data_IF_106441160725
#
_entry.id   IF_106441160725
#
_cell.length_a   1.000
_cell.length_b   1.000
_cell.length_c   1.000
_cell.angle_alpha   90.00
_cell.angle_beta   90.00
_cell.angle_gamma   90.00
#
_symmetry.space_group_name_H-M   'P 1'
#
loop_
_entity.id
_entity.type
_entity.pdbx_description
1 polymer ?
#
# COMPACT_ATOMS: atom_id res chain seq x y z
N UNK A 1 -0.06 -10.50 -17.25
CA UNK A 1 -0.76 -10.52 -16.72
C UNK A 1 -0.82 -9.86 -15.39
N UNK A 2 -1.14 -9.55 -14.26
CA UNK A 2 -0.64 -9.29 -12.84
C UNK A 2 -1.80 -9.86 -12.12
N UNK A 3 -1.06 -10.66 -11.32
CA UNK A 3 -1.73 -11.46 -10.24
C UNK A 3 -1.75 -10.64 -8.85
N UNK A 4 -2.62 -10.36 -8.44
CA UNK A 4 -2.73 -9.93 -7.22
C UNK A 4 -3.39 -11.10 -5.68
N UNK A 5 -2.37 -11.33 -4.64
CA UNK A 5 -2.83 -12.29 -3.44
C UNK A 5 -2.28 -11.63 -2.39
N UNK A 6 -3.42 -11.99 -1.46
CA UNK A 6 -3.04 -11.70 -0.03
C UNK A 6 -2.06 -12.43 0.48
N UNK A 7 -0.82 -12.03 1.46
CA UNK A 7 -0.13 -12.56 1.94
C UNK A 7 -0.19 -13.60 2.97
N UNK A 8 0.10 -15.03 3.00
CA UNK A 8 0.30 -15.95 3.80
C UNK A 8 1.51 -15.92 4.63
N UNK A 9 1.56 -16.45 5.62
CA UNK A 9 2.80 -16.51 6.35
C UNK A 9 4.15 -17.00 6.27
N UNK A 10 4.13 -17.98 4.87
CA UNK A 10 5.26 -18.04 4.23
C UNK A 10 5.48 -16.97 3.66
N UNK A 11 4.87 -16.29 3.25
CA UNK A 11 5.48 -14.70 2.52
C UNK A 11 6.20 -13.61 3.10
N UNK A 12 6.41 -14.32 4.44
CA UNK A 12 7.10 -13.10 5.63
C UNK A 12 8.86 -12.47 4.92
N UNK A 13 9.00 -13.36 4.40
CA UNK A 13 10.43 -13.06 3.46
C UNK A 13 10.22 -12.09 2.31
N UNK A 14 8.95 -12.15 1.95
CA UNK A 14 9.21 -12.09 0.44
C UNK A 14 8.63 -10.69 0.61
N UNK A 15 7.71 -10.41 1.53
CA UNK A 15 6.85 -9.32 2.41
C UNK A 15 8.21 -8.41 2.80
N UNK A 16 9.03 -9.00 3.65
CA UNK A 16 10.38 -8.32 4.12
C UNK A 16 11.03 -7.26 2.75
N UNK A 17 11.15 -8.50 2.33
CA UNK A 17 12.45 -7.93 1.23
C UNK A 17 11.82 -6.85 0.25
N UNK A 18 10.36 -6.89 -0.18
CA UNK A 18 9.55 -6.09 -1.36
C UNK A 18 9.57 -4.79 -0.02
N UNK A 19 8.82 -4.71 1.03
CA UNK A 19 9.05 -3.20 1.70
C UNK A 19 10.47 -2.44 2.23
N UNK A 20 11.52 -3.32 2.32
CA UNK A 20 12.76 -2.74 2.75
C UNK A 20 13.53 -2.15 1.77
N UNK A 21 12.96 -2.98 0.23
CA UNK A 21 13.77 -2.48 -1.50
C UNK A 21 12.57 -0.56 -1.33
N UNK A 22 11.44 -0.86 -0.81
CA UNK A 22 10.72 0.18 -1.36
C UNK A 22 11.03 0.88 -0.28
N UNK A 23 11.25 1.08 0.98
CA UNK A 23 11.90 2.22 1.49
C UNK A 23 13.31 2.74 1.82
N UNK A 24 14.29 1.63 1.02
CA UNK A 24 15.17 2.16 0.32
C UNK A 24 14.82 3.04 -0.82
N UNK A 25 14.36 2.40 -1.94
CA UNK A 25 14.12 3.03 -3.14
C UNK A 25 13.04 4.43 -3.10
N UNK A 26 12.33 4.71 -2.32
CA UNK A 26 11.43 5.49 -2.00
C UNK A 26 11.52 5.74 -0.96
N UNK A 27 11.82 6.37 -0.25
CA UNK A 27 12.11 6.91 1.43
C UNK A 27 11.44 8.01 1.25
N UNK A 28 10.75 9.08 0.71
CA UNK A 28 9.86 9.87 0.88
C UNK A 28 8.23 9.54 0.73
N UNK A 29 8.31 8.45 0.06
CA UNK A 29 6.64 7.89 -0.12
C UNK A 29 6.13 7.18 0.95
N UNK A 30 6.80 7.20 2.32
CA UNK A 30 6.67 6.32 3.18
C UNK A 30 6.85 7.07 4.62
N UNK A 31 5.56 6.71 5.47
CA UNK A 31 6.28 7.64 6.83
C UNK A 31 6.80 6.81 8.13
N UNK A 32 6.82 5.40 7.19
CA UNK A 32 8.24 4.58 7.84
C UNK A 32 9.70 4.86 7.42
N UNK A 33 10.72 4.27 8.09
CA UNK A 33 12.17 4.52 7.41
C UNK A 33 12.73 3.43 7.13
N UNK A 34 13.85 2.78 6.41
CA UNK A 34 14.04 1.77 5.98
C UNK A 34 15.08 1.54 7.64
N UNK A 35 15.43 2.26 8.27
CA UNK A 35 16.84 2.24 9.35
C UNK A 35 16.01 1.67 10.68
N UNK A 36 14.32 2.03 10.45
CA UNK A 36 13.62 1.53 11.60
C UNK A 36 13.39 0.08 11.41
N UNK A 37 12.90 -0.46 10.04
CA UNK A 37 12.29 -1.52 9.77
C UNK A 37 13.35 -2.58 9.38
N UNK A 38 14.71 -2.36 8.69
CA UNK A 38 15.65 -3.83 8.71
C UNK A 38 16.11 -4.17 9.72
N UNK A 39 16.05 -3.33 11.37
CA UNK A 39 16.09 -4.36 12.40
C UNK A 39 14.77 -4.95 12.45
N UNK A 40 13.96 -4.94 11.78
CA UNK A 40 12.89 -5.86 12.43
C UNK A 40 13.32 -7.89 11.83
N UNK A 41 12.79 -8.69 13.29
CA UNK A 41 12.62 -9.53 12.94
C UNK A 41 11.61 -10.42 12.73
N UNK A 42 11.82 -11.81 12.16
CA UNK A 42 10.73 -12.33 11.37
C UNK A 42 9.50 -12.46 12.32
N UNK A 43 9.39 -12.22 13.20
CA UNK A 43 8.01 -12.14 14.65
C UNK A 43 7.20 -11.04 13.60
N UNK A 44 7.93 -9.98 13.71
CA UNK A 44 7.58 -8.85 13.17
C UNK A 44 6.83 -8.81 12.04
N UNK A 45 7.56 -9.14 11.12
CA UNK A 45 6.77 -9.47 9.92
C UNK A 45 5.96 -10.59 9.83
N UNK A 46 5.93 -11.34 10.43
CA UNK A 46 4.60 -12.49 10.65
C UNK A 46 3.35 -11.61 11.27
N UNK A 47 3.60 -10.82 12.08
CA UNK A 47 2.54 -10.14 13.06
C UNK A 47 2.13 -9.64 12.23
N UNK A 48 2.25 -8.77 10.89
CA UNK A 48 1.82 -8.09 10.25
C UNK A 48 0.97 -8.54 9.11
N UNK A 49 1.69 -9.88 8.49
CA UNK A 49 0.39 -11.22 8.03
C UNK A 49 -0.31 -11.10 8.56
N UNK A 50 -0.14 -11.46 9.73
CA UNK A 50 -1.52 -12.22 10.52
C UNK A 50 -2.82 -11.23 10.76
N UNK A 51 -2.35 -9.87 11.04
CA UNK A 51 -3.30 -8.85 10.97
C UNK A 51 -4.05 -8.59 9.79
N UNK A 52 -3.80 -9.37 8.34
CA UNK A 52 -4.95 -8.67 7.46
C UNK A 52 -4.53 -7.65 6.39
N UNK A 53 -5.17 -7.82 5.27
CA UNK A 53 -4.98 -6.69 4.59
C UNK A 53 -3.83 -6.36 3.65
N UNK A 54 -2.79 -7.20 4.01
CA UNK A 54 -1.58 -7.12 2.87
C UNK A 54 -1.58 -8.03 1.56
N UNK A 55 -0.91 -7.26 0.71
CA UNK A 55 -1.03 -7.96 -0.83
C UNK A 55 0.19 -7.87 -1.73
N UNK A 56 0.29 -8.82 -2.36
CA UNK A 56 1.73 -8.65 -2.92
C UNK A 56 0.91 -8.93 -4.26
N UNK A 57 1.53 -8.53 -5.50
CA UNK A 57 1.60 -8.54 -6.42
C UNK A 57 2.83 -9.50 -7.55
N UNK A 58 2.42 -10.05 -8.40
CA UNK A 58 3.49 -11.14 -9.29
C UNK A 58 3.03 -10.92 -10.76
N UNK A 59 4.48 -11.09 -11.63
CA UNK A 59 3.86 -10.86 -13.14
C UNK A 59 4.54 -12.32 -13.54
N UNK A 60 4.01 -13.71 -13.00
CA UNK A 60 4.49 -14.89 -13.40
C UNK A 60 5.05 -15.28 -14.54
N UNK A 61 4.99 -14.15 -16.03
CA UNK A 61 5.90 -14.29 -17.02
C UNK A 61 7.12 -13.54 -17.18
N UNK A 62 7.09 -12.81 -16.07
CA UNK A 62 8.51 -12.31 -15.88
C UNK A 62 9.19 -13.28 -14.56
N UNK A 63 8.44 -13.53 -13.74
CA UNK A 63 9.15 -14.21 -12.57
C UNK A 63 7.93 -14.63 -11.23
N UNK A 64 8.01 -16.24 -10.81
CA UNK A 64 6.70 -16.65 -10.06
C UNK A 64 7.08 -16.09 -8.59
N UNK A 65 8.26 -15.93 -8.25
CA UNK A 65 8.40 -16.03 -6.74
C UNK A 65 8.95 -14.59 -5.97
N UNK A 66 8.93 -13.63 -6.83
CA UNK A 66 9.53 -12.41 -6.69
C UNK A 66 8.41 -11.58 -6.51
N UNK A 67 7.79 -10.67 -5.85
CA UNK A 67 6.90 -9.75 -6.20
C UNK A 67 7.26 -8.56 -6.42
N UNK A 68 6.58 -8.05 -7.55
CA UNK A 68 6.48 -6.72 -8.04
C UNK A 68 5.70 -5.28 -7.60
N UNK A 69 4.93 -5.74 -6.69
CA UNK A 69 4.48 -4.84 -6.07
C UNK A 69 4.27 -5.26 -4.15
N UNK A 70 3.76 -4.20 -3.82
CA UNK A 70 3.39 -4.15 -2.52
C UNK A 70 1.93 -3.33 -2.33
N UNK A 71 0.91 -3.93 -1.75
CA UNK A 71 -0.07 -2.85 -0.98
C UNK A 71 -0.62 -3.49 0.27
N UNK A 72 -1.00 -2.11 1.46
CA UNK A 72 -1.87 -2.61 2.35
C UNK A 72 -2.72 -2.38 2.77
N UNK A 73 -4.52 -2.63 3.42
CA UNK A 73 -5.21 -1.52 3.92
C UNK A 73 -5.18 -2.59 5.69
N UNK A 74 -5.43 -1.67 6.14
CA UNK A 74 -5.16 -1.12 7.72
C UNK A 74 -6.58 -0.39 8.41
N UNK A 75 -7.19 -1.54 9.17
CA UNK A 75 -8.58 -0.95 9.54
C UNK A 75 -8.24 -0.91 11.60
N UNK A 76 -8.58 -0.01 11.76
CA UNK A 76 -8.14 0.10 13.66
C UNK A 76 -9.30 -0.05 14.18
N UNK A 77 -10.77 0.63 13.66
CA UNK A 77 -12.11 0.03 14.31
C UNK A 77 -12.83 0.44 13.07
N UNK A 78 -13.99 -0.35 13.48
CA UNK A 78 -15.83 -0.30 12.09
C UNK A 78 -15.76 1.26 11.66
N UNK A 79 -15.59 0.97 9.90
CA UNK A 79 -15.74 2.68 9.20
C UNK A 79 -14.52 2.50 8.40
N UNK A 80 -13.73 3.27 8.15
CA UNK A 80 -12.63 3.25 7.12
C UNK A 80 -11.48 2.46 7.38
N UNK A 81 -11.15 2.33 5.86
CA UNK A 81 -9.58 1.10 5.55
C UNK A 81 -9.03 2.65 5.68
N UNK A 82 -7.63 1.89 5.91
CA UNK A 82 -6.44 3.40 5.80
C UNK A 82 -5.42 2.23 4.24
N UNK A 83 -5.27 2.81 3.50
CA UNK A 83 -4.22 2.35 2.84
C UNK A 83 -3.22 2.93 2.57
N UNK A 84 -2.31 1.66 2.89
CA UNK A 84 -0.98 2.04 3.21
C UNK A 84 0.22 1.16 2.33
N UNK A 85 1.23 1.34 2.27
CA UNK A 85 2.55 0.97 2.05
C UNK A 85 2.58 0.77 0.49
N UNK A 86 1.81 1.48 -0.55
CA UNK A 86 1.74 1.06 -1.97
C UNK A 86 3.44 1.06 -2.78
N UNK A 87 3.49 0.52 -3.02
CA UNK A 87 5.18 0.10 -4.05
C UNK A 87 5.08 -0.62 -4.93
N UNK A 88 5.30 -0.12 -6.35
CA UNK A 88 5.58 -1.10 -7.22
C UNK A 88 7.00 -0.76 -7.84
N UNK A 89 7.67 -2.11 -8.24
CA UNK A 89 9.25 -2.12 -8.38
C UNK A 89 8.85 -1.30 -9.84
N UNK A 90 10.22 -0.06 -10.51
CA UNK A 90 10.14 0.50 -11.29
C UNK A 90 10.32 -0.01 -12.47
N UNK A 91 10.58 -0.93 -12.70
CA UNK A 91 10.77 -1.90 -14.12
C UNK A 91 9.47 -2.87 -14.42
N UNK A 92 8.29 -2.83 -13.20
CA UNK A 92 7.13 -2.87 -13.43
C UNK A 92 5.62 -2.27 -13.49
N UNK A 93 6.43 -0.79 -13.97
CA UNK A 93 5.48 0.55 -13.98
C UNK A 93 4.82 0.29 -14.98
N UNK A 94 3.72 0.63 -15.55
CA UNK A 94 2.99 0.87 -16.44
C UNK A 94 2.12 -0.35 -17.19
N UNK A 95 2.24 -1.62 -16.43
CA UNK A 95 1.50 -2.96 -16.48
C UNK A 95 0.39 -3.18 -15.75
N UNK A 96 0.05 -1.50 -15.04
CA UNK A 96 -1.43 -1.93 -14.44
C UNK A 96 -1.12 -2.88 -12.84
N UNK A 97 0.10 -2.79 -12.61
CA UNK A 97 -0.17 -3.41 -11.32
C UNK A 97 -0.15 -2.27 -9.86
N UNK A 98 0.20 -1.08 -10.29
CA UNK A 98 -0.47 0.13 -9.03
C UNK A 98 -2.27 -0.37 -9.02
N UNK A 99 -2.74 -0.17 -10.09
CA UNK A 99 -4.17 -0.27 -10.37
C UNK A 99 -5.03 -1.69 -9.79
N UNK A 100 -3.86 -2.90 -9.85
CA UNK A 100 -4.36 -4.14 -9.81
C UNK A 100 -4.46 -4.69 -8.06
N UNK A 101 -3.66 -3.38 -7.67
CA UNK A 101 -3.10 -3.51 -6.09
C UNK A 101 -4.34 -2.49 -5.70
N UNK A 102 -4.64 -1.53 -5.55
CA UNK A 102 -5.31 -0.58 -5.29
C UNK A 102 -6.75 -1.60 -5.21
N UNK A 103 -7.20 -1.97 -6.14
CA UNK A 103 -8.65 -2.67 -6.05
C UNK A 103 -8.85 -3.65 -5.59
N UNK A 104 -7.44 -4.24 -4.82
CA UNK A 104 -7.25 -5.80 -4.05
C UNK A 104 -7.79 -4.84 -2.51
N UNK A 105 -6.99 -3.67 -2.25
CA UNK A 105 -7.09 -3.38 -0.65
C UNK A 105 -8.68 -2.76 -1.12
N UNK A 106 -9.40 -2.48 -1.73
CA UNK A 106 -10.57 -1.80 -2.14
C UNK A 106 -12.26 -3.06 -1.93
N UNK A 107 -11.61 -4.63 -2.75
CA UNK A 107 -12.31 -5.46 -2.10
C UNK A 107 -12.23 -5.80 -0.95
N UNK A 108 -10.89 -6.06 -0.24
CA UNK A 108 -10.93 -6.25 1.15
C UNK A 108 -11.45 -5.21 1.99
N UNK A 109 -11.76 -3.65 1.90
CA UNK A 109 -12.44 -3.18 2.60
C UNK A 109 -13.90 -3.43 2.41
N UNK A 110 -14.47 -3.63 1.13
CA UNK A 110 -16.04 -3.77 1.08
C UNK A 110 -16.20 -5.13 2.03
N UNK A 111 -15.14 -5.92 1.09
CA UNK A 111 -15.89 -7.39 2.40
C UNK A 111 -15.69 -6.88 3.87
N UNK A 112 -15.26 -6.06 4.69
CA UNK A 112 -15.14 -5.75 6.04
C UNK A 112 -16.16 -4.65 6.50
N UNK A 113 -17.03 -4.04 5.19
CA UNK A 113 -18.35 -2.75 5.42
C UNK A 113 -17.48 -1.83 5.89
N UNK A 114 -16.56 -1.44 5.07
CA UNK A 114 -15.74 0.24 5.35
C UNK A 114 -16.47 0.76 4.82
N UNK A 115 -16.70 2.00 4.85
CA UNK A 115 -17.51 3.22 4.38
C UNK A 115 -16.53 3.94 3.70
N UNK A 116 -15.42 3.52 3.58
CA UNK A 116 -14.30 4.65 2.73
C UNK A 116 -12.98 3.55 2.80
N UNK A 117 -12.05 4.34 1.81
CA UNK A 117 -11.22 4.09 1.68
C UNK A 117 -9.88 5.53 2.19
N UNK A 118 -9.14 5.29 2.90
CA UNK A 118 -8.25 6.76 2.85
C UNK A 118 -7.11 6.90 2.59
N UNK A 119 -6.28 7.64 2.53
CA UNK A 119 -4.98 7.55 1.94
C UNK A 119 -4.70 8.76 2.52
N UNK A 120 -2.76 8.76 2.68
CA UNK A 120 -1.88 9.88 2.90
C UNK A 120 -0.98 9.79 1.53
N UNK A 121 -0.70 10.59 0.98
CA UNK A 121 0.32 10.80 0.11
C UNK A 121 0.92 12.18 -0.15
N UNK A 122 2.35 12.10 -0.42
CA UNK A 122 3.21 12.88 -0.34
C UNK A 122 3.31 13.69 -0.95
N UNK A 123 3.26 15.05 -0.81
CA UNK A 123 2.69 16.19 -1.66
C UNK A 123 3.85 16.33 -3.22
N UNK A 124 4.84 15.63 -3.30
CA UNK A 124 5.75 15.76 -3.83
C UNK A 124 5.35 14.87 -4.95
N UNK A 125 4.81 13.12 -5.36
CA UNK A 125 4.88 12.20 -5.43
C UNK A 125 3.54 12.43 -6.12
N UNK A 126 3.54 13.35 -7.60
CA UNK A 126 2.96 12.99 -8.37
C UNK A 126 1.90 12.06 -8.73
N UNK A 127 3.31 11.17 -9.19
CA UNK A 127 2.28 9.83 -9.58
C UNK A 127 1.95 9.33 -9.32
N UNK A 128 2.07 8.88 -7.64
CA UNK A 128 1.28 8.32 -7.17
C UNK A 128 0.11 9.01 -7.04
N UNK A 129 -0.39 10.30 -6.78
CA UNK A 129 -1.61 11.13 -6.65
C UNK A 129 -2.49 10.84 -7.98
N UNK A 130 -1.48 10.76 -9.01
CA UNK A 130 -2.59 10.13 -10.40
C UNK A 130 -3.10 9.25 -10.57
N UNK A 131 -2.27 8.69 -9.97
CA UNK A 131 -2.74 7.15 -9.84
C UNK A 131 -4.04 6.92 -9.10
N UNK A 132 -4.06 7.16 -7.88
CA UNK A 132 -5.13 7.23 -6.96
C UNK A 132 -6.05 7.99 -7.39
N UNK A 133 -6.25 9.01 -8.41
CA UNK A 133 -6.74 9.79 -8.67
C UNK A 133 -7.61 8.85 -9.86
N UNK A 134 -6.75 8.43 -10.87
CA UNK A 134 -7.47 7.11 -11.75
C UNK A 134 -8.05 6.30 -11.34
N UNK A 135 -8.22 5.54 -9.89
CA UNK A 135 -8.77 4.99 -9.25
C UNK A 135 -10.28 5.53 -8.38
N UNK A 136 -10.43 6.76 -8.26
CA UNK A 136 -11.45 6.92 -7.93
C UNK A 136 -11.32 8.19 -7.00
N UNK A 137 -9.97 8.14 -6.52
CA UNK A 137 -9.65 9.09 -4.84
C UNK A 137 -9.85 10.16 -5.16
N UNK A 138 -10.73 11.09 -4.24
CA UNK A 138 -10.56 12.81 -4.10
C UNK A 138 -9.42 13.19 -3.26
N UNK A 139 -8.80 14.35 -3.41
CA UNK A 139 -8.40 15.25 -2.39
C UNK A 139 -9.24 16.09 -1.29
N UNK A 140 -8.81 15.38 0.17
CA UNK A 140 -9.39 15.91 1.07
C UNK A 140 -9.07 17.43 1.26
N UNK A 141 -9.14 18.29 2.54
CA UNK A 141 -8.31 19.57 3.02
C UNK A 141 -7.43 18.81 4.07
N UNK A 142 -7.63 17.78 4.40
CA UNK A 142 -6.53 17.18 5.23
C UNK A 142 -5.18 17.56 4.93
N UNK A 143 -4.28 18.20 5.74
CA UNK A 143 -2.78 18.02 5.67
C UNK A 143 -1.79 17.25 6.72
N UNK A 144 -0.61 16.79 6.30
CA UNK A 144 0.20 16.97 7.96
C UNK A 144 1.51 16.33 7.26
N UNK A 145 2.46 16.65 8.10
CA UNK A 145 3.56 16.39 8.08
C UNK A 145 4.18 14.87 7.70
N UNK A 146 5.10 14.56 6.65
CA UNK A 146 5.46 13.13 6.41
C UNK A 146 6.25 12.66 7.83
N UNK A 147 5.52 11.92 8.42
CA UNK A 147 6.63 11.10 9.60
C UNK A 147 7.88 11.06 9.25
N UNK A 148 8.64 10.72 8.54
CA UNK A 148 9.89 10.13 7.70
C UNK A 148 10.74 11.31 7.59
N UNK A 149 9.88 12.61 6.95
CA UNK A 149 10.53 13.19 6.58
C UNK A 149 9.80 14.70 6.79
N UNK A 150 9.70 15.12 8.21
CA UNK A 150 8.78 16.74 8.53
C UNK A 150 8.93 17.68 7.32
N UNK A 151 9.74 18.31 6.67
CA UNK A 151 10.23 19.11 5.65
C UNK A 151 9.09 19.22 4.53
N UNK A 152 8.34 17.49 4.69
CA UNK A 152 7.74 17.71 3.19
C UNK A 152 6.12 17.23 4.10
N UNK A 153 5.11 17.80 2.77
CA UNK A 153 3.69 17.43 3.61
C UNK A 153 3.06 15.84 2.89
N UNK A 154 2.27 15.72 3.48
CA UNK A 154 0.96 15.09 2.84
C UNK A 154 0.07 15.46 2.86
N UNK A 155 -0.59 14.77 1.45
CA UNK A 155 -2.31 15.19 1.50
C UNK A 155 -3.03 14.05 1.38
N UNK A 156 -4.37 14.09 2.07
CA UNK A 156 -5.66 13.41 2.41
C UNK A 156 -6.21 12.97 1.32
N UNK A 157 -6.69 11.78 0.76
CA UNK A 157 -7.34 11.39 -0.34
C UNK A 157 -8.47 10.60 0.07
N UNK A 158 -9.56 10.56 -0.65
CA UNK A 158 -11.08 9.31 0.26
C UNK A 158 -11.26 9.13 -1.61
N UNK A 159 -12.11 8.00 -1.16
CA UNK A 159 -12.48 7.37 -1.89
C UNK A 159 -14.01 6.50 -1.21
N UNK A 160 -14.75 7.20 -1.14
CA UNK A 160 -16.22 6.66 -0.24
C UNK A 160 -16.19 5.33 -1.04
N UNK A 161 -16.95 3.98 -0.73
CA UNK A 161 -17.08 2.77 -1.03
C UNK A 161 -18.92 2.47 -1.10
N UNK A 162 -20.07 3.85 -0.62
CA UNK A 162 -20.97 3.94 -0.66
C UNK A 162 -21.69 2.66 0.40
N UNK A 163 -23.11 2.93 0.50
CA UNK A 163 -23.94 1.65 1.51
C UNK A 163 -24.03 0.42 0.56
N UNK A 164 -23.64 -0.88 1.05
CA UNK A 164 -24.60 -1.80 0.32
C UNK A 164 -25.81 -1.52 0.29
N UNK A 165 -26.63 -1.28 -0.15
CA UNK A 165 -28.11 -1.41 -0.73
C UNK A 165 -28.86 -2.69 -0.47
#
# INVERSE_FOLDING_TARGET
MVLVRETVMTDWQALRDIRLLALRDAPDAFGSTYAEQVRFGEADWRQRIARGGTFLAYIPEVNTSEPVGLIGGYQEAPGPVELISMFVRPQARGHGVGEALIDAVIGWARARDATSVHLWVTETNKYARRLYERCGFTVTAERQPLPSNPALGEVGMILPLGSRG
#
